data_IF_634821405688
#
_entry.id   IF_634821405688
#
_cell.length_a   1.000
_cell.length_b   1.000
_cell.length_c   1.000
_cell.angle_alpha   90.00
_cell.angle_beta   90.00
_cell.angle_gamma   90.00
#
_symmetry.space_group_name_H-M   'P 1'
#
loop_
_entity.id
_entity.type
_entity.pdbx_description
1 polymer ?
#
# COMPACT_ATOMS: atom_id res chain seq x y z
N UNK A 1 1.70 6.04 -16.43
CA UNK A 1 0.85 5.99 -14.96
C UNK A 1 0.34 4.58 -14.58
N UNK A 2 0.82 3.82 -14.11
CA UNK A 2 0.25 2.75 -13.37
C UNK A 2 1.16 1.80 -12.50
N UNK A 3 1.46 2.48 -11.56
CA UNK A 3 2.23 2.33 -10.12
C UNK A 3 2.09 1.51 -8.77
N UNK A 4 0.45 1.61 -8.83
CA UNK A 4 0.03 0.95 -7.66
C UNK A 4 -1.07 -0.44 -8.41
N UNK A 5 -1.23 -0.07 -9.73
CA UNK A 5 -2.30 -1.06 -10.13
C UNK A 5 -1.36 -1.47 -11.80
N UNK A 6 -1.07 -2.14 -11.62
CA UNK A 6 -0.31 -2.55 -13.37
C UNK A 6 -0.30 -4.08 -13.56
N UNK A 7 -0.15 -4.51 -15.14
CA UNK A 7 -0.47 -6.03 -15.30
C UNK A 7 0.42 -7.32 -14.61
N UNK A 8 1.86 -6.32 -14.22
CA UNK A 8 2.71 -7.43 -13.13
C UNK A 8 1.99 -7.52 -11.65
N UNK A 9 1.67 -6.89 -11.32
CA UNK A 9 0.57 -7.15 -9.67
C UNK A 9 -0.82 -8.11 -10.17
N UNK A 10 -0.82 -8.75 -8.88
CA UNK A 10 -2.29 -9.16 -9.26
C UNK A 10 -3.03 -8.38 -8.09
N UNK A 11 -4.66 -8.90 -8.64
CA UNK A 11 -5.28 -7.75 -7.92
C UNK A 11 -5.34 -7.36 -6.86
N UNK A 12 -5.08 -8.87 -5.99
CA UNK A 12 -5.35 -8.95 -4.12
C UNK A 12 -3.54 -8.00 -3.45
N UNK A 13 -2.84 -8.17 -4.97
CA UNK A 13 -1.26 -7.38 -4.38
C UNK A 13 -1.95 -5.97 -3.97
N UNK A 14 -2.98 -5.08 -5.14
CA UNK A 14 -3.15 -4.12 -5.44
C UNK A 14 -4.76 -3.89 -4.54
N UNK A 15 -4.51 -4.68 -3.33
CA UNK A 15 -5.75 -4.29 -2.50
C UNK A 15 -7.37 -4.53 -3.43
N UNK A 16 -7.71 -5.08 -4.41
CA UNK A 16 -9.23 -4.80 -5.05
C UNK A 16 -9.94 -5.63 -5.01
N UNK A 17 -9.81 -6.85 -3.48
CA UNK A 17 -9.93 -8.07 -3.25
C UNK A 17 -11.86 -7.62 -3.25
N UNK A 18 -12.20 -6.48 -2.75
CA UNK A 18 -13.44 -5.81 -2.36
C UNK A 18 -14.04 -5.83 -4.01
N UNK A 19 -13.55 -5.62 -5.03
CA UNK A 19 -13.78 -5.37 -6.21
C UNK A 19 -14.46 -6.68 -7.18
N UNK A 20 -13.64 -8.14 -6.24
CA UNK A 20 -13.48 -9.57 -7.03
C UNK A 20 -14.66 -10.33 -6.30
N UNK A 21 -16.02 -10.69 -7.18
CA UNK A 21 -16.65 -11.27 -6.76
C UNK A 21 -16.67 -12.96 -7.27
N UNK A 22 -15.54 -13.95 -6.96
CA UNK A 22 -15.20 -14.90 -7.52
C UNK A 22 -16.44 -15.85 -7.29
N UNK A 23 -17.40 -16.18 -6.21
CA UNK A 23 -18.49 -16.68 -6.92
C UNK A 23 -19.10 -16.42 -8.01
N UNK A 24 -19.38 -15.48 -8.72
CA UNK A 24 -20.12 -15.64 -9.74
C UNK A 24 -20.15 -16.17 -11.21
N UNK A 25 -19.24 -17.32 -10.60
CA UNK A 25 -18.86 -18.14 -12.06
C UNK A 25 -17.45 -17.49 -12.55
N UNK A 26 -17.39 -18.25 -14.05
CA UNK A 26 -16.04 -18.02 -14.38
C UNK A 26 -15.83 -16.78 -14.89
N UNK A 27 -14.83 -16.35 -14.94
CA UNK A 27 -14.10 -14.89 -15.92
C UNK A 27 -12.73 -14.79 -16.07
N UNK A 28 -12.17 -14.00 -16.70
CA UNK A 28 -10.53 -14.09 -17.25
C UNK A 28 -9.70 -13.56 -15.37
N UNK A 29 -8.97 -14.40 -15.31
CA UNK A 29 -8.23 -14.44 -14.48
C UNK A 29 -8.37 -15.28 -12.81
N UNK A 30 -9.75 -15.45 -12.87
CA UNK A 30 -10.12 -15.89 -11.93
C UNK A 30 -9.38 -17.15 -11.40
N UNK A 31 -9.20 -18.32 -11.72
CA UNK A 31 -8.06 -19.36 -11.09
C UNK A 31 -6.74 -18.44 -11.05
N UNK A 32 -6.01 -17.31 -11.78
CA UNK A 32 -4.97 -17.02 -11.28
C UNK A 32 -4.86 -16.09 -9.58
N UNK A 33 -5.85 -15.33 -9.62
CA UNK A 33 -6.74 -14.73 -8.07
C UNK A 33 -6.62 -16.24 -6.98
N UNK A 34 -7.50 -17.09 -7.55
CA UNK A 34 -7.86 -17.93 -6.10
C UNK A 34 -6.51 -18.74 -6.02
N UNK A 35 -5.56 -19.41 -6.82
CA UNK A 35 -3.75 -19.73 -7.02
C UNK A 35 -3.00 -18.76 -6.02
N UNK A 36 -3.12 -17.34 -6.40
CA UNK A 36 -2.23 -16.82 -5.98
C UNK A 36 -2.97 -16.19 -3.97
N UNK A 37 -3.72 -16.79 -3.78
CA UNK A 37 -4.16 -16.79 -2.33
C UNK A 37 -3.76 -17.88 -1.66
N UNK A 38 -3.83 -19.44 -2.52
CA UNK A 38 -3.29 -19.96 -1.72
C UNK A 38 -1.19 -20.22 -1.81
N UNK A 39 -0.58 -19.16 -1.95
CA UNK A 39 0.45 -18.88 -1.64
C UNK A 39 0.86 -18.73 -0.32
N UNK A 40 2.23 -18.73 0.34
CA UNK A 40 2.75 -18.42 1.90
C UNK A 40 3.47 -17.16 1.46
N UNK A 41 4.33 -16.38 0.40
CA UNK A 41 4.71 -15.83 -0.11
C UNK A 41 3.88 -14.12 -0.05
N UNK A 42 3.17 -13.89 -0.44
CA UNK A 42 1.81 -12.70 -0.39
C UNK A 42 2.53 -11.72 -0.37
N UNK A 43 1.94 -10.33 -0.93
CA UNK A 43 2.33 -9.42 -0.82
C UNK A 43 0.91 -8.34 -1.16
N UNK A 44 1.06 -7.29 -0.55
CA UNK A 44 -0.54 -6.35 -0.25
C UNK A 44 -0.06 -4.66 -0.27
N UNK A 45 -0.93 -3.88 -1.16
CA UNK A 45 -0.31 -2.78 -1.30
C UNK A 45 -0.94 -2.10 0.73
N UNK A 46 -0.52 -1.06 1.17
CA UNK A 46 -1.12 -0.45 2.45
C UNK A 46 -0.64 0.41 2.34
N UNK A 47 -1.56 1.51 2.93
CA UNK A 47 -1.12 2.77 3.47
C UNK A 47 -0.50 3.39 4.53
N UNK A 48 0.13 3.82 4.54
CA UNK A 48 1.88 4.47 5.10
C UNK A 48 1.38 6.10 5.86
N UNK A 49 1.76 6.36 6.92
CA UNK A 49 1.81 7.67 7.36
C UNK A 49 3.24 7.75 7.49
N UNK A 50 4.16 9.06 7.11
CA UNK A 50 5.05 9.29 7.07
C UNK A 50 5.19 10.68 7.73
N UNK A 51 6.31 11.13 8.94
CA UNK A 51 6.15 12.22 9.17
C UNK A 51 7.56 13.10 8.32
N UNK A 52 7.38 14.24 7.51
CA UNK A 52 8.48 14.80 6.59
C UNK A 52 8.21 16.57 6.98
N UNK A 53 9.21 16.89 6.61
CA UNK A 53 9.58 18.27 7.42
C UNK A 53 10.24 18.93 5.81
N UNK A 54 8.83 19.16 4.97
CA UNK A 54 9.29 19.39 3.68
C UNK A 54 9.68 18.83 3.03
N UNK A 55 10.23 17.59 2.67
CA UNK A 55 10.46 16.75 1.56
C UNK A 55 9.86 15.63 1.54
N UNK A 56 8.40 15.86 0.65
CA UNK A 56 7.34 14.66 0.77
C UNK A 56 8.10 13.35 -0.30
N UNK A 57 7.82 12.13 -0.21
CA UNK A 57 7.43 10.67 -0.78
C UNK A 57 6.91 11.10 -1.51
N UNK A 58 7.18 10.66 -3.04
CA UNK A 58 6.55 10.38 -4.72
C UNK A 58 6.47 8.92 -4.78
N UNK A 59 7.43 8.11 -5.03
CA UNK A 59 7.42 7.11 -5.68
C UNK A 59 8.92 6.00 -5.61
N UNK A 60 8.63 4.77 -5.30
CA UNK A 60 10.18 4.31 -5.99
C UNK A 60 10.98 4.14 -4.33
N UNK A 61 10.78 4.56 -3.50
CA UNK A 61 11.82 4.62 -2.11
C UNK A 61 11.12 3.23 -1.67
N UNK A 62 12.70 2.66 -1.11
CA UNK A 62 12.81 1.53 -0.67
C UNK A 62 12.25 2.00 0.42
N UNK A 63 11.43 0.32 1.26
CA UNK A 63 11.07 0.70 3.01
C UNK A 63 12.03 -0.75 3.30
N UNK A 64 12.82 -0.29 4.65
CA UNK A 64 13.42 -1.60 5.06
C UNK A 64 12.87 -1.30 6.55
N UNK A 65 13.61 -3.11 6.53
CA UNK A 65 13.22 -3.36 8.00
C UNK A 65 14.49 -4.02 8.69
N UNK A 66 15.14 -3.43 9.61
CA UNK A 66 16.04 -4.22 10.15
C UNK A 66 17.52 -3.80 9.18
N UNK A 67 17.64 -3.11 8.47
CA UNK A 67 18.30 -2.52 7.54
C UNK A 67 18.39 -3.37 5.90
N UNK A 68 17.45 -4.11 5.87
CA UNK A 68 17.13 -4.68 4.59
C UNK A 68 15.95 -4.70 4.12
N UNK A 69 15.81 -4.52 2.79
CA UNK A 69 14.97 -3.74 1.86
C UNK A 69 13.87 -4.79 2.02
N UNK A 70 12.66 -4.74 2.07
CA UNK A 70 11.41 -5.03 2.37
C UNK A 70 10.48 -5.12 1.44
N UNK A 71 9.87 -3.50 0.72
CA UNK A 71 9.35 -3.12 -0.29
C UNK A 71 9.14 -1.94 -0.74
N UNK A 72 8.84 -1.05 -1.34
CA UNK A 72 8.69 0.30 -2.08
C UNK A 72 7.40 0.88 -1.94
N UNK A 73 7.99 1.97 -1.52
CA UNK A 73 6.36 2.94 -1.79
C UNK A 73 6.23 3.08 -3.53
N UNK A 74 4.97 2.98 -3.88
CA UNK A 74 4.35 3.05 -5.22
C UNK A 74 3.80 4.17 -5.58
N UNK A 75 3.12 4.82 -4.22
CA UNK A 75 2.84 6.54 -5.00
C UNK A 75 3.04 7.35 -3.22
N UNK A 76 3.08 8.54 -3.44
CA UNK A 76 3.19 9.33 -2.39
C UNK A 76 3.22 10.62 -2.49
N UNK A 77 2.48 11.44 -1.15
CA UNK A 77 2.77 12.67 -1.20
C UNK A 77 1.68 13.53 -0.14
N UNK A 78 2.48 14.55 0.32
CA UNK A 78 1.47 14.99 1.12
C UNK A 78 0.21 15.42 1.34
N UNK A 79 -0.50 14.88 3.05
CA UNK A 79 -1.70 15.00 2.81
C UNK A 79 -2.84 16.28 3.95
N UNK A 80 -2.64 17.21 3.08
CA UNK A 80 -2.85 18.20 3.81
C UNK A 80 -4.18 17.90 5.00
N UNK A 81 -5.14 17.27 4.49
CA UNK A 81 -6.40 16.98 5.31
C UNK A 81 -5.81 16.08 7.01
N UNK A 82 -5.04 15.31 7.02
CA UNK A 82 -4.36 14.29 7.78
C UNK A 82 -3.09 15.30 8.61
N UNK A 83 -2.33 16.52 7.83
CA UNK A 83 -1.09 16.92 8.34
C UNK A 83 0.12 16.15 8.29
N UNK A 84 0.64 15.25 7.06
CA UNK A 84 1.55 14.41 7.37
C UNK A 84 1.08 13.68 5.32
N UNK A 85 2.77 13.51 5.31
CA UNK A 85 2.78 12.85 3.91
C UNK A 85 1.76 11.26 3.87
N UNK A 86 0.93 11.09 2.85
CA UNK A 86 0.48 9.45 3.07
C UNK A 86 0.91 8.83 1.60
N UNK A 87 1.36 7.75 1.72
CA UNK A 87 1.90 6.99 0.53
C UNK A 87 1.25 5.54 0.59
N UNK A 88 0.89 4.81 -0.58
CA UNK A 88 1.17 3.45 -0.73
C UNK A 88 2.29 2.87 -0.99
N UNK A 89 2.17 1.41 -0.47
CA UNK A 89 3.35 0.99 -0.62
C UNK A 89 3.01 -0.72 -0.83
N UNK A 90 3.82 -1.51 -1.50
CA UNK A 90 3.93 -3.17 -1.70
C UNK A 90 5.02 -3.32 -0.49
N UNK A 91 4.27 -4.02 -0.05
CA UNK A 91 4.85 -5.23 1.27
C UNK A 91 4.32 -6.87 1.41
N UNK A 92 5.42 -7.20 1.88
CA UNK A 92 5.25 -8.95 2.26
C UNK A 92 4.23 -8.76 3.36
N UNK A 93 3.13 -9.76 3.22
CA UNK A 93 1.99 -9.48 3.88
C UNK A 93 2.11 -9.30 5.71
N UNK A 94 3.22 -10.28 6.00
CA UNK A 94 3.74 -9.91 7.30
C UNK A 94 4.25 -8.74 7.59
N UNK A 95 4.59 -7.79 7.32
CA UNK A 95 4.64 -6.48 6.91
C UNK A 95 3.54 -5.33 6.93
N UNK A 96 2.34 -5.81 6.31
CA UNK A 96 0.97 -5.02 6.25
C UNK A 96 0.08 -4.72 7.03
N UNK A 97 0.53 -5.10 8.52
CA UNK A 97 -0.29 -5.00 9.70
C UNK A 97 -0.30 -3.25 10.26
N UNK A 98 -1.04 -2.82 10.06
CA UNK A 98 -1.21 -1.34 11.30
C UNK A 98 -0.69 -1.23 12.17
N UNK A 99 0.15 -0.10 12.32
CA UNK A 99 1.56 -0.13 13.61
C UNK A 99 2.44 -0.68 13.30
N UNK A 100 2.81 -1.42 12.11
CA UNK A 100 4.56 -1.50 11.79
C UNK A 100 4.94 -0.39 11.35
N UNK A 101 6.36 -0.47 11.62
CA UNK A 101 7.23 0.91 11.18
C UNK A 101 8.24 0.18 10.69
N UNK A 102 8.40 0.72 9.66
CA UNK A 102 9.34 0.78 8.57
C UNK A 102 10.53 2.01 8.52
N UNK A 103 11.65 1.79 7.72
CA UNK A 103 12.51 3.22 7.34
C UNK A 103 12.39 2.97 6.29
N UNK A 104 12.30 4.29 5.63
CA UNK A 104 12.44 4.97 4.34
C UNK A 104 13.76 5.95 4.06
N UNK A 105 14.69 6.18 3.33
CA UNK A 105 14.97 7.34 2.94
C UNK A 105 14.88 7.96 2.50
N UNK A 106 14.25 9.47 2.24
CA UNK A 106 13.30 10.38 1.60
C UNK A 106 14.48 11.37 1.15
N UNK A 107 15.25 11.38 -0.49
CA UNK A 107 16.02 12.43 -0.60
C UNK A 107 17.55 12.45 0.10
N UNK A 108 17.64 11.24 0.80
CA UNK A 108 18.83 10.74 1.75
C UNK A 108 18.68 10.78 3.25
N UNK A 109 17.74 11.39 3.79
CA UNK A 109 17.64 11.90 5.35
C UNK A 109 15.92 10.08 5.18
N UNK A 110 16.67 9.50 6.64
CA UNK A 110 16.13 8.52 7.03
C UNK A 110 14.87 8.64 8.13
N UNK A 111 13.75 8.65 7.67
CA UNK A 111 12.43 8.23 8.13
C UNK A 111 11.98 7.28 8.40
N UNK A 112 10.91 7.29 9.33
CA UNK A 112 9.86 6.50 9.84
C UNK A 112 8.44 6.61 8.82
N UNK A 113 8.40 5.46 8.46
CA UNK A 113 6.88 4.86 7.97
C UNK A 113 6.35 3.75 8.78
N UNK A 114 5.00 4.65 9.08
CA UNK A 114 4.19 3.70 9.73
C UNK A 114 3.06 2.87 9.04
N UNK A 115 2.61 1.90 9.16
CA UNK A 115 1.64 1.28 8.19
C UNK A 115 0.10 1.73 8.78
N UNK A 116 -0.62 2.54 8.41
CA UNK A 116 -1.79 3.04 8.89
C UNK A 116 -3.30 2.09 8.04
N UNK A 117 -4.10 2.51 9.18
CA UNK A 117 -5.13 2.10 8.27
C UNK A 117 -5.70 2.78 6.95
N UNK A 118 -6.31 2.18 6.26
CA UNK A 118 -6.71 2.50 4.46
C UNK A 118 -7.84 3.87 4.80
N UNK A 119 -7.74 4.50 3.74
CA UNK A 119 -8.55 5.81 3.99
C UNK A 119 -8.43 6.88 4.99
N UNK A 120 -7.18 7.13 5.37
CA UNK A 120 -7.06 8.15 6.74
C UNK A 120 -8.23 9.54 6.61
N UNK A 121 -8.47 9.60 5.67
CA UNK A 121 -9.53 10.93 5.73
C UNK A 121 -11.20 10.41 5.54
N UNK A 122 -11.84 10.33 6.17
CA UNK A 122 -13.78 10.17 5.61
C UNK A 122 -13.76 8.40 5.81
N UNK A 123 -13.20 7.47 6.53
CA UNK A 123 -12.89 6.22 5.96
C UNK A 123 -14.35 5.43 5.79
N UNK A 124 -15.15 6.16 5.96
CA UNK A 124 -16.82 5.47 6.29
C UNK A 124 -17.42 5.97 4.97
N UNK A 125 -16.84 7.03 4.32
CA UNK A 125 -17.47 8.06 3.05
C UNK A 125 -18.42 8.61 3.22
N UNK A 126 -18.86 9.03 4.38
CA UNK A 126 -19.77 9.98 4.96
C UNK A 126 -20.18 10.96 4.60
N UNK A 127 -19.07 12.13 3.70
CA UNK A 127 -19.58 13.06 3.23
C UNK A 127 -20.05 12.72 1.74
N UNK A 128 -19.40 11.87 1.31
CA UNK A 128 -19.77 11.32 -0.34
C UNK A 128 -21.34 10.60 -0.48
N UNK A 129 -21.74 10.20 0.61
CA UNK A 129 -23.37 9.65 0.60
C UNK A 129 -24.29 10.58 1.62
N UNK A 130 -24.14 11.85 1.71
CA UNK A 130 -24.85 13.02 1.91
C UNK A 130 -25.07 14.07 0.57
#
# INVERSE_FOLDING_TARGET
MYRDMNPELNALESGLERFIRLDKGDFVGRDAVLKYKERNDQRRSVTLRIDTDGASTFANEGLYSDGKLVGRITSGGYGYAVGHDVALALLPERFARPGTKLDVAILGDWKVAEVIADSPYDPTSARARM
#
